data_IF_691164478809
#
_entry.id   IF_691164478809
#
_cell.length_a   1.000
_cell.length_b   1.000
_cell.length_c   1.000
_cell.angle_alpha   90.00
_cell.angle_beta   90.00
_cell.angle_gamma   90.00
#
_symmetry.space_group_name_H-M   'P 1'
#
loop_
_entity.id
_entity.type
_entity.pdbx_description
1 polymer ?
#
# COMPACT_ATOMS: atom_id res chain seq x y z
N UNK A 1 9.57 11.58 6.53
CA UNK A 1 8.70 12.54 6.80
C UNK A 1 7.69 12.68 5.55
N UNK A 2 6.38 13.04 6.10
CA UNK A 2 5.37 13.84 4.80
C UNK A 2 5.97 14.48 4.48
N UNK A 3 5.97 14.68 2.78
CA UNK A 3 6.11 15.97 2.21
C UNK A 3 4.36 16.49 1.48
N UNK A 4 4.58 17.62 0.84
CA UNK A 4 3.74 18.61 0.48
C UNK A 4 2.69 17.55 -0.25
N UNK A 5 3.50 16.67 -1.51
CA UNK A 5 2.62 16.37 -2.41
C UNK A 5 1.96 14.47 -1.75
N UNK A 6 2.59 14.77 -0.73
CA UNK A 6 1.97 13.40 -0.16
C UNK A 6 0.30 13.90 0.73
N UNK A 7 0.92 15.09 1.56
CA UNK A 7 -0.19 15.92 2.07
C UNK A 7 -1.44 16.59 1.30
N UNK A 8 -0.98 16.58 0.31
CA UNK A 8 -2.42 17.18 -0.76
C UNK A 8 -3.07 16.02 -1.07
N UNK A 9 -2.93 14.51 -0.90
CA UNK A 9 -4.06 13.67 -1.02
C UNK A 9 -4.90 13.96 -0.23
N UNK A 10 -4.45 13.79 1.12
CA UNK A 10 -5.21 13.73 2.13
C UNK A 10 -5.77 15.07 2.22
N UNK A 11 -5.40 16.23 2.20
CA UNK A 11 -6.08 17.07 1.82
C UNK A 11 -7.38 16.93 1.23
N UNK A 12 -7.31 16.78 0.08
CA UNK A 12 -8.55 16.16 -0.62
C UNK A 12 -9.45 15.37 -0.20
N UNK A 13 -9.13 14.08 0.58
CA UNK A 13 -9.78 13.48 0.97
C UNK A 13 -10.80 14.19 2.07
N UNK A 14 -10.34 14.90 2.88
CA UNK A 14 -10.77 16.02 4.07
C UNK A 14 -11.30 16.64 3.15
N UNK A 15 -11.70 17.83 2.61
CA UNK A 15 -12.64 18.44 1.83
C UNK A 15 -13.48 17.45 1.52
N UNK A 16 -13.24 16.36 0.96
CA UNK A 16 -14.69 15.68 0.40
C UNK A 16 -15.61 15.13 1.59
N UNK A 17 -14.77 14.60 2.41
CA UNK A 17 -15.70 14.18 4.00
C UNK A 17 -16.04 15.74 4.18
N UNK A 18 -15.49 16.82 4.59
CA UNK A 18 -16.29 18.01 4.88
C UNK A 18 -17.61 17.96 3.70
N UNK A 19 -16.95 17.93 2.92
CA UNK A 19 -18.35 18.54 1.77
C UNK A 19 -19.63 18.07 1.92
N UNK A 20 -19.15 16.28 2.08
CA UNK A 20 -20.42 15.60 1.96
C UNK A 20 -21.44 15.47 3.99
N UNK A 21 -19.93 15.90 4.50
CA UNK A 21 -21.03 16.24 6.40
C UNK A 21 -21.67 17.05 5.83
N UNK A 22 -21.31 18.59 5.54
CA UNK A 22 -21.86 19.70 5.38
C UNK A 22 -23.42 19.47 4.72
N UNK A 23 -23.48 18.15 3.64
CA UNK A 23 -24.81 18.15 2.89
C UNK A 23 -25.29 16.86 3.32
N UNK A 24 -25.22 16.89 4.57
CA UNK A 24 -26.26 16.00 5.32
C UNK A 24 -25.62 14.46 5.53
N UNK A 25 -24.87 13.88 4.79
CA UNK A 25 -24.15 12.26 4.26
C UNK A 25 -23.50 11.55 5.79
N UNK A 26 -23.86 10.78 6.36
CA UNK A 26 -23.08 9.84 7.54
C UNK A 26 -22.04 9.96 6.73
N UNK A 27 -20.69 10.25 7.37
CA UNK A 27 -19.36 9.45 6.41
C UNK A 27 -18.66 8.76 7.04
N UNK A 28 -18.53 7.70 7.11
CA UNK A 28 -17.26 6.93 7.81
C UNK A 28 -16.53 6.48 6.53
N UNK A 29 -15.18 7.33 6.84
CA UNK A 29 -13.99 6.91 5.99
C UNK A 29 -12.84 6.30 6.98
N UNK A 30 -11.87 5.33 6.36
CA UNK A 30 -11.09 5.06 6.60
C UNK A 30 -9.35 5.61 6.23
N UNK A 31 -8.80 5.52 6.99
CA UNK A 31 -7.56 5.87 6.54
C UNK A 31 -6.42 4.65 7.31
N UNK A 32 -5.61 3.71 6.42
CA UNK A 32 -5.22 3.15 7.13
C UNK A 32 -3.39 3.82 7.68
N UNK A 33 -2.84 3.10 8.47
CA UNK A 33 -1.57 2.85 8.86
C UNK A 33 -0.64 1.62 7.87
N UNK A 34 0.14 2.25 7.27
CA UNK A 34 1.23 1.55 6.79
C UNK A 34 2.26 1.18 7.18
N UNK A 35 2.86 0.06 8.77
CA UNK A 35 3.69 0.61 9.62
C UNK A 35 4.63 -1.24 9.18
N UNK A 36 3.96 -1.43 7.93
CA UNK A 36 4.99 -2.53 7.56
C UNK A 36 4.66 -3.23 6.22
N UNK A 37 5.85 -4.00 5.35
CA UNK A 37 5.59 -4.01 4.28
C UNK A 37 6.01 -3.38 3.10
N UNK A 38 6.91 -1.76 3.54
CA UNK A 38 7.38 -1.21 2.45
C UNK A 38 9.21 -1.64 1.82
N UNK A 39 8.34 -1.80 0.82
CA UNK A 39 10.01 -2.13 0.13
C UNK A 39 10.94 -0.62 -0.43
N UNK A 40 11.98 -0.51 -0.40
CA UNK A 40 13.34 0.41 -0.58
C UNK A 40 13.16 0.95 -2.06
N UNK A 41 12.86 0.39 -2.63
CA UNK A 41 12.70 0.73 -4.18
C UNK A 41 10.99 0.93 -4.76
N UNK A 42 10.88 1.81 -4.71
CA UNK A 42 9.61 2.30 -5.74
C UNK A 42 10.12 1.92 -7.42
N UNK A 43 11.09 1.49 -7.06
CA UNK A 43 11.51 0.72 -9.10
C UNK A 43 11.93 -0.36 -9.06
N UNK A 44 11.69 -1.06 -7.71
CA UNK A 44 12.06 -3.13 -7.84
C UNK A 44 11.28 -3.42 -6.84
N UNK A 45 10.25 -4.69 -7.38
CA UNK A 45 9.77 -5.38 -6.01
C UNK A 45 10.59 -6.44 -5.81
N UNK A 46 11.53 -6.03 -5.48
CA UNK A 46 12.94 -6.42 -5.19
C UNK A 46 14.06 -5.45 -3.89
N UNK A 47 13.04 -4.99 -3.16
CA UNK A 47 14.15 -4.03 -2.19
C UNK A 47 14.16 -4.74 -0.71
N UNK A 48 15.22 -4.05 -0.21
CA UNK A 48 15.19 -4.73 1.82
C UNK A 48 14.00 -3.25 1.93
N UNK A 49 13.50 -4.20 3.10
CA UNK A 49 12.31 -3.22 3.33
C UNK A 49 12.73 -1.80 4.19
N UNK A 50 12.00 -0.31 3.72
CA UNK A 50 12.37 0.82 3.77
C UNK A 50 12.64 1.21 5.35
N UNK A 51 11.48 0.06 6.49
CA UNK A 51 12.07 0.44 7.69
C UNK A 51 12.88 -0.33 8.68
N UNK A 52 13.47 -1.35 7.90
CA UNK A 52 14.52 -2.05 8.17
C UNK A 52 16.25 -1.09 7.66
N UNK A 53 16.30 -0.73 6.85
CA UNK A 53 17.13 0.32 6.32
C UNK A 53 17.43 1.52 7.12
N UNK A 54 16.04 2.33 7.44
CA UNK A 54 15.78 3.37 8.40
C UNK A 54 16.38 2.63 9.87
N UNK A 55 15.79 1.95 10.85
CA UNK A 55 15.96 1.21 11.28
C UNK A 55 17.56 1.01 11.75
N UNK A 56 18.01 0.28 11.08
CA UNK A 56 19.34 -0.16 11.06
C UNK A 56 20.27 1.27 11.48
N UNK A 57 20.25 2.29 10.19
CA UNK A 57 20.96 3.69 9.88
C UNK A 57 20.50 4.41 11.69
N UNK A 58 19.75 4.37 11.78
CA UNK A 58 19.36 5.10 13.48
C UNK A 58 19.73 4.28 14.44
N UNK A 59 19.94 3.23 14.55
CA UNK A 59 20.19 2.13 15.47
C UNK A 59 18.71 2.29 16.56
N UNK A 60 17.64 1.99 16.06
CA UNK A 60 16.20 2.11 16.37
C UNK A 60 16.07 0.45 15.77
N UNK A 61 14.57 0.12 16.48
CA UNK A 61 13.73 -0.37 16.03
C UNK A 61 12.68 -0.65 15.02
N UNK A 62 12.75 -1.51 14.04
CA UNK A 62 12.07 -1.30 13.26
C UNK A 62 10.04 -0.59 14.12
N UNK A 63 10.01 -1.16 14.40
CA UNK A 63 8.98 -0.91 15.40
C UNK A 63 8.77 0.78 15.82
N UNK A 64 9.94 1.12 16.43
CA UNK A 64 10.13 2.67 16.89
C UNK A 64 10.45 3.54 15.91
N UNK A 65 10.68 3.01 14.81
CA UNK A 65 10.86 3.79 13.33
C UNK A 65 9.53 4.05 12.67
N UNK A 66 8.54 3.05 12.70
CA UNK A 66 7.02 2.99 12.54
C UNK A 66 6.65 3.81 13.77
N UNK A 67 6.66 3.95 14.63
CA UNK A 67 6.28 4.47 15.41
C UNK A 67 6.26 5.97 15.69
N UNK A 68 7.33 6.89 15.60
CA UNK A 68 7.92 7.82 15.15
C UNK A 68 7.23 8.25 13.96
N UNK A 69 7.16 8.08 12.79
CA UNK A 69 6.89 8.62 11.71
C UNK A 69 5.47 8.71 11.74
N UNK A 70 4.63 7.37 12.74
CA UNK A 70 3.35 7.94 12.50
C UNK A 70 2.83 8.83 13.53
N UNK A 71 3.53 9.09 14.28
CA UNK A 71 3.62 10.31 15.44
C UNK A 71 3.53 11.71 14.79
N UNK A 72 4.78 11.73 13.77
CA UNK A 72 4.85 12.88 13.37
C UNK A 72 3.64 13.15 12.28
N UNK A 73 3.23 11.85 11.48
CA UNK A 73 2.09 12.07 10.33
C UNK A 73 1.07 12.74 11.29
N UNK A 74 0.53 12.16 12.14
CA UNK A 74 -0.65 12.87 12.64
C UNK A 74 -0.53 14.02 13.42
N UNK A 75 0.44 14.65 14.06
CA UNK A 75 0.68 15.88 14.22
C UNK A 75 0.81 16.96 13.00
N UNK A 76 1.62 16.42 11.60
CA UNK A 76 1.14 17.06 10.88
C UNK A 76 -0.19 17.55 10.04
N UNK A 77 -0.74 16.05 9.83
CA UNK A 77 -2.54 16.17 10.12
C UNK A 77 -3.01 16.60 10.98
N UNK A 78 -2.78 17.37 12.01
CA UNK A 78 -3.88 18.09 13.13
C UNK A 78 -3.05 19.11 12.56
N UNK A 79 -2.12 19.68 12.59
CA UNK A 79 -1.68 20.72 12.05
C UNK A 79 -2.01 21.50 10.88
N UNK A 80 -2.67 20.62 9.85
CA UNK A 80 -3.44 21.27 8.56
C UNK A 80 -4.86 20.74 9.11
N UNK A 81 -4.88 21.10 10.16
CA UNK A 81 -6.97 20.76 10.67
C UNK A 81 -7.43 19.64 9.50
N UNK A 82 -6.68 18.31 9.50
CA UNK A 82 -7.62 17.72 9.00
C UNK A 82 -8.49 16.58 10.51
N UNK A 83 -9.37 16.16 9.35
CA UNK A 83 -10.65 15.89 10.31
C UNK A 83 -10.63 14.31 10.74
N UNK A 84 -10.37 13.86 12.06
CA UNK A 84 -10.18 12.52 12.28
C UNK A 84 -10.88 11.53 11.58
N UNK A 85 -10.40 10.22 10.97
CA UNK A 85 -11.35 9.16 10.19
C UNK A 85 -11.73 8.29 11.20
N UNK A 86 -12.85 8.02 10.75
CA UNK A 86 -13.50 7.19 11.21
C UNK A 86 -12.73 5.70 11.80
N UNK A 87 -11.78 5.48 11.28
CA UNK A 87 -11.09 4.48 11.83
C UNK A 87 -9.54 4.22 10.99
N UNK A 88 -8.64 3.88 11.67
CA UNK A 88 -7.03 4.21 11.11
C UNK A 88 -6.98 2.59 11.64
N UNK A 89 -7.23 1.65 11.24
CA UNK A 89 -6.28 0.36 10.93
C UNK A 89 -4.97 0.22 10.88
N UNK A 90 -4.19 -0.40 11.66
CA UNK A 90 -2.89 -0.69 11.37
C UNK A 90 -2.59 -2.09 10.34
N UNK A 91 -1.20 -2.04 9.95
CA UNK A 91 -1.43 -3.12 8.43
C UNK A 91 -1.33 -4.34 9.04
N UNK A 92 -0.18 -4.06 10.46
CA UNK A 92 0.42 -4.89 11.23
C UNK A 92 -1.15 -6.09 12.10
N UNK A 93 -1.92 -5.28 12.91
CA UNK A 93 -2.96 -5.32 13.27
C UNK A 93 -3.84 -6.23 12.50
N UNK A 94 -3.70 -6.06 11.06
CA UNK A 94 -4.65 -6.70 9.98
C UNK A 94 -4.46 -7.60 9.63
N UNK A 95 -3.10 -8.46 9.90
CA UNK A 95 -2.32 -9.43 8.85
C UNK A 95 -2.81 -10.85 9.02
N UNK A 96 -3.92 -11.26 9.52
CA UNK A 96 -4.85 -12.25 9.49
C UNK A 96 -5.95 -12.25 8.78
N UNK A 97 -6.14 -11.23 8.31
CA UNK A 97 -7.46 -10.42 7.38
C UNK A 97 -6.72 -10.80 6.32
N UNK A 98 -5.56 -10.33 6.19
CA UNK A 98 -4.62 -9.77 4.62
C UNK A 98 -4.54 -11.26 4.40
N UNK A 99 -4.01 -12.43 4.79
CA UNK A 99 -3.66 -13.43 4.47
C UNK A 99 -5.54 -13.90 4.20
N UNK A 100 -6.16 -14.40 5.05
CA UNK A 100 -7.38 -14.29 4.90
C UNK A 100 -7.65 -14.15 2.83
N UNK A 101 -7.62 -12.51 3.42
CA UNK A 101 -7.90 -12.41 1.71
C UNK A 101 -7.15 -12.84 0.40
N UNK A 102 -6.10 -12.76 0.90
CA UNK A 102 -4.89 -13.58 -0.41
C UNK A 102 -5.34 -15.11 -0.39
N UNK A 103 -5.73 -15.80 0.25
CA UNK A 103 -6.10 -17.16 0.21
C UNK A 103 -7.17 -17.53 -0.52
N UNK A 104 -8.37 -16.42 -0.18
CA UNK A 104 -9.53 -16.25 -0.60
C UNK A 104 -8.99 -16.18 -2.49
N UNK A 105 -7.94 -15.52 -2.64
CA UNK A 105 -8.09 -15.06 -4.28
C UNK A 105 -7.22 -15.97 -4.80
N UNK A 106 -6.63 -16.96 -3.88
CA UNK A 106 -6.13 -18.19 -4.38
C UNK A 106 -6.77 -18.98 -4.52
N UNK A 107 -7.86 -19.05 -3.92
CA UNK A 107 -8.58 -20.29 -3.74
C UNK A 107 -9.89 -20.23 -5.04
N UNK A 108 -10.06 -18.59 -5.50
CA UNK A 108 -10.97 -18.52 -6.58
C UNK A 108 -10.14 -18.29 -7.91
N UNK A 109 -9.02 -18.92 -8.05
CA UNK A 109 -7.74 -18.85 -9.30
C UNK A 109 -7.51 -17.69 -9.74
N UNK A 110 -7.52 -16.13 -9.03
CA UNK A 110 -7.25 -14.76 -9.40
C UNK A 110 -5.33 -14.75 -9.25
N UNK A 111 -4.58 -16.15 -8.88
CA UNK A 111 -3.64 -15.40 -8.26
C UNK A 111 -2.78 -16.86 -8.88
N UNK A 112 -1.05 -16.62 -8.74
CA UNK A 112 0.02 -17.63 -8.83
C UNK A 112 1.15 -17.11 -7.82
N UNK A 113 1.73 -18.11 -7.78
CA UNK A 113 3.23 -18.23 -7.41
C UNK A 113 4.05 -17.68 -8.52
N UNK A 114 5.03 -16.95 -7.68
CA UNK A 114 6.46 -17.05 -8.26
C UNK A 114 7.49 -17.48 -7.16
N UNK A 115 8.08 -18.92 -7.16
CA UNK A 115 8.94 -19.69 -6.34
C UNK A 115 10.00 -18.40 -5.75
N UNK A 116 9.84 -18.64 -4.43
CA UNK A 116 11.36 -17.78 -3.77
C UNK A 116 10.88 -16.20 -3.49
N UNK A 117 9.53 -15.88 -3.96
CA UNK A 117 9.43 -14.33 -4.59
C UNK A 117 7.94 -14.12 -3.97
N UNK A 118 6.89 -14.84 -4.43
CA UNK A 118 5.66 -14.15 -3.51
C UNK A 118 4.48 -14.88 -4.48
N UNK A 119 2.99 -14.69 -3.62
CA UNK A 119 1.72 -14.64 -4.36
C UNK A 119 1.53 -13.40 -5.44
N UNK A 120 1.26 -13.46 -6.32
CA UNK A 120 1.07 -12.33 -7.39
C UNK A 120 -0.51 -12.59 -8.01
N UNK A 121 -0.95 -11.19 -8.62
CA UNK A 121 -2.55 -11.24 -8.71
C UNK A 121 -2.38 -11.19 -10.26
N UNK A 122 -2.80 -12.10 -10.58
CA UNK A 122 -3.15 -11.91 -11.82
C UNK A 122 -4.30 -11.48 -12.88
N UNK A 123 -4.00 -10.25 -13.59
CA UNK A 123 -4.60 -9.15 -13.91
C UNK A 123 -5.25 -9.73 -15.16
N UNK A 124 -4.96 -10.80 -15.83
CA UNK A 124 -6.18 -11.23 -17.14
C UNK A 124 -7.15 -12.26 -17.14
N UNK A 125 -7.28 -12.16 -15.29
CA UNK A 125 -8.33 -13.40 -14.74
C UNK A 125 -9.65 -12.04 -14.67
N UNK A 126 -9.52 -11.12 -14.64
CA UNK A 126 -10.31 -9.77 -14.37
C UNK A 126 -10.89 -8.74 -15.21
N UNK A 127 -11.28 -9.42 -16.43
CA UNK A 127 -11.84 -9.11 -17.71
C UNK A 127 -12.32 -6.89 -17.62
N UNK A 128 -12.51 -5.93 -16.16
CA UNK A 128 -12.76 -5.28 -16.30
C UNK A 128 -11.53 -4.46 -15.61
N UNK A 129 -10.41 -5.05 -15.51
CA UNK A 129 -9.04 -4.17 -15.11
C UNK A 129 -8.89 -3.25 -15.93
N UNK A 130 -8.51 -2.33 -14.76
CA UNK A 130 -8.28 -0.99 -15.49
C UNK A 130 -9.26 -0.36 -15.80
N UNK A 131 -10.72 -0.69 -16.00
CA UNK A 131 -11.73 0.12 -15.89
C UNK A 131 -12.04 1.41 -15.65
N UNK A 132 -11.54 1.84 -14.36
CA UNK A 132 -11.63 3.32 -13.44
C UNK A 132 -10.85 3.75 -14.15
N UNK A 133 -9.44 3.37 -14.45
CA UNK A 133 -8.54 4.42 -15.54
C UNK A 133 -9.04 4.64 -16.70
N UNK A 134 -9.95 4.38 -17.20
CA UNK A 134 -10.57 4.92 -18.46
C UNK A 134 -10.09 4.09 -20.04
N UNK A 135 -9.93 2.44 -18.99
CA UNK A 135 -9.09 1.77 -20.04
C UNK A 135 -7.64 1.31 -20.45
N UNK A 136 -6.85 2.86 -19.95
CA UNK A 136 -5.37 3.13 -20.62
C UNK A 136 -4.67 2.08 -19.27
N UNK A 137 -4.99 0.60 -19.58
CA UNK A 137 -4.04 -0.11 -19.41
C UNK A 137 -2.77 -0.41 -20.62
N UNK A 138 -2.80 0.12 -21.78
CA UNK A 138 -2.32 -0.01 -22.90
C UNK A 138 -1.00 1.57 -22.23
N UNK A 139 -1.43 2.08 -21.74
CA UNK A 139 -0.21 3.17 -21.56
C UNK A 139 0.76 3.29 -20.11
N UNK A 140 0.40 1.77 -19.53
CA UNK A 140 1.45 1.84 -18.44
C UNK A 140 2.30 0.67 -19.38
N UNK A 141 3.59 1.60 -19.74
CA UNK A 141 4.72 1.55 -19.70
C UNK A 141 5.34 0.10 -18.60
N UNK A 142 5.47 -1.26 -18.71
CA UNK A 142 6.36 -2.21 -17.79
C UNK A 142 7.43 -0.98 -17.50
N UNK A 143 7.92 -1.17 -15.81
CA UNK A 143 8.65 -0.65 -15.73
C UNK A 143 9.25 1.41 -15.76
N UNK A 144 7.81 1.93 -15.86
CA UNK A 144 7.70 2.85 -16.15
C UNK A 144 7.85 3.14 -14.48
N UNK A 145 7.66 2.56 -13.27
CA UNK A 145 8.15 3.04 -11.95
C UNK A 145 8.91 1.52 -11.33
N UNK A 146 8.71 0.53 -11.46
CA UNK A 146 9.33 -0.78 -11.31
C UNK A 146 10.08 -1.11 -12.05
N UNK A 147 11.07 -1.71 -12.26
CA UNK A 147 12.16 -3.00 -13.24
C UNK A 147 11.52 -4.01 -13.19
N UNK A 148 10.80 -4.30 -14.76
CA UNK A 148 10.16 -5.64 -14.97
C UNK A 148 10.44 -6.54 -14.66
N UNK A 149 10.01 -6.97 -13.62
CA UNK A 149 10.30 -8.85 -13.12
C UNK A 149 9.47 -10.13 -14.50
N UNK A 150 10.83 -10.04 -14.89
CA UNK A 150 10.80 -11.05 -16.24
C UNK A 150 9.56 -12.69 -15.28
N UNK A 151 9.33 -12.91 -14.39
CA UNK A 151 8.44 -13.65 -14.64
C UNK A 151 7.08 -13.59 -13.79
N UNK A 152 7.07 -12.66 -13.94
CA UNK A 152 5.61 -11.83 -13.99
C UNK A 152 4.87 -12.32 -15.07
N UNK A 153 3.68 -13.12 -15.45
CA UNK A 153 2.70 -13.27 -16.78
C UNK A 153 2.30 -12.45 -17.30
N UNK A 154 2.06 -11.18 -16.61
CA UNK A 154 1.66 -9.91 -17.60
C UNK A 154 2.27 -8.51 -16.65
N UNK A 155 2.81 -7.60 -17.69
CA UNK A 155 3.47 -6.13 -17.39
C UNK A 155 2.22 -5.58 -15.72
N UNK A 156 0.94 -6.01 -15.70
CA UNK A 156 0.27 -5.13 -15.01
C UNK A 156 0.36 -5.90 -13.64
N UNK A 157 0.62 -7.22 -13.47
CA UNK A 157 0.45 -8.01 -12.72
C UNK A 157 1.24 -7.40 -11.11
N UNK A 158 0.58 -8.10 -10.15
CA UNK A 158 1.38 -7.09 -8.80
C UNK A 158 1.18 -8.49 -7.41
N UNK A 159 2.56 -8.05 -6.45
CA UNK A 159 2.77 -8.81 -5.37
C UNK A 159 1.30 -8.88 -4.51
N UNK A 160 0.53 -9.51 -4.29
CA UNK A 160 -0.26 -10.03 -3.14
C UNK A 160 0.55 -10.21 -2.00
N UNK A 161 1.61 -10.81 -2.14
CA UNK A 161 2.39 -11.39 -0.24
C UNK A 161 3.81 -11.61 -1.44
N UNK A 162 4.58 -10.70 -0.58
CA UNK A 162 5.82 -11.15 -0.82
C UNK A 162 6.47 -12.30 0.44
N UNK A 163 7.12 -13.17 -0.02
CA UNK A 163 7.55 -14.05 0.92
C UNK A 163 9.48 -13.46 1.62
N UNK A 164 9.26 -13.87 2.67
CA UNK A 164 10.60 -13.29 4.07
C UNK A 164 11.72 -14.17 3.09
N UNK A 165 13.07 -13.30 3.48
CA UNK A 165 13.84 -14.21 2.58
C UNK A 165 14.00 -15.61 3.84
N UNK A 166 14.58 -17.01 3.25
CA UNK A 166 14.67 -17.89 3.96
C UNK A 166 16.21 -18.00 5.33
N UNK A 167 16.54 -16.94 5.35
CA UNK A 167 17.91 -16.52 6.24
C UNK A 167 17.47 -15.92 7.03
N UNK A 168 16.42 -15.19 7.21
CA UNK A 168 15.83 -14.14 8.06
C UNK A 168 14.64 -14.80 9.31
#
# INVERSE_FOLDING_TARGET
>A
YTHIGNLRSFVLADLLKRMFIENGYDVYNVMNITDVGHLTSDDDDSGEDKMEKGAARENKSVWDVAKFYTDEFLRDSADLNLLEPSARPRATEYIKEQIDLVQKLVDLGYTYEIPGDGIYYDTSKFAAYGALTGGATSGIRAGARVEFNEAKRNPTDFALWKFSPTDK
#
